data_IF_850894813937
#
_entry.id   IF_850894813937
#
_cell.length_a   1.000
_cell.length_b   1.000
_cell.length_c   1.000
_cell.angle_alpha   90.00
_cell.angle_beta   90.00
_cell.angle_gamma   90.00
#
_symmetry.space_group_name_H-M   'P 1'
#
loop_
_entity.id
_entity.type
_entity.pdbx_description
1 polymer ?
#
# COMPACT_ATOMS: atom_id res chain seq x y z
N UNK A 1 -21.77 -33.61 -4.06
CA UNK A 1 -20.52 -33.17 -3.45
C UNK A 1 -19.90 -32.30 -3.72
N UNK A 2 -20.30 -30.82 -2.37
CA UNK A 2 -20.20 -29.96 -2.56
C UNK A 2 -19.22 -29.27 -2.09
N UNK A 3 -18.45 -29.12 -3.32
CA UNK A 3 -17.31 -27.81 -2.95
C UNK A 3 -17.29 -26.36 -2.05
N UNK A 4 -16.67 -26.94 -0.58
CA UNK A 4 -16.87 -25.39 0.05
C UNK A 4 -15.63 -24.26 -0.42
N UNK A 5 -15.99 -23.52 -1.64
CA UNK A 5 -15.93 -22.54 -1.98
C UNK A 5 -15.41 -21.74 -0.24
N UNK A 6 -13.82 -21.67 0.36
CA UNK A 6 -13.61 -20.48 1.41
C UNK A 6 -13.67 -19.14 0.74
N UNK A 7 -14.79 -17.91 0.90
CA UNK A 7 -14.95 -16.96 0.46
C UNK A 7 -13.70 -16.52 1.56
N UNK A 8 -12.56 -16.06 0.61
CA UNK A 8 -11.54 -15.08 1.54
C UNK A 8 -11.91 -13.81 2.12
N UNK A 9 -12.18 -14.28 3.36
CA UNK A 9 -12.37 -13.25 4.30
C UNK A 9 -12.01 -12.03 3.87
N UNK A 10 -12.75 -10.61 3.93
CA UNK A 10 -11.90 -9.48 3.67
C UNK A 10 -10.96 -8.98 4.73
N UNK A 11 -9.69 -9.55 3.99
CA UNK A 11 -8.19 -9.38 5.01
C UNK A 11 -8.45 -7.44 4.57
N UNK A 12 -8.81 -7.01 5.53
CA UNK A 12 -8.51 -4.99 5.87
C UNK A 12 -7.56 -4.75 4.67
N UNK A 13 -8.04 -4.54 3.13
CA UNK A 13 -6.77 -4.26 2.45
C UNK A 13 -6.51 -2.56 3.12
N UNK A 14 -5.99 -2.21 3.74
CA UNK A 14 -5.25 -0.98 4.32
C UNK A 14 -4.82 -0.76 2.87
N UNK A 15 -6.02 0.45 2.72
CA UNK A 15 -6.09 1.47 1.69
C UNK A 15 -4.98 2.03 1.26
N UNK A 16 -4.35 2.14 0.45
CA UNK A 16 -3.19 3.03 -0.05
C UNK A 16 -3.21 4.68 -0.04
N UNK A 17 -2.79 5.03 1.05
CA UNK A 17 -2.70 6.50 1.53
C UNK A 17 -1.85 7.32 0.74
N UNK A 18 -3.06 8.28 0.46
CA UNK A 18 -2.07 9.53 -0.15
C UNK A 18 -1.30 10.39 0.41
N UNK A 19 0.24 10.15 -0.16
CA UNK A 19 1.22 10.97 0.11
C UNK A 19 2.35 11.37 -0.29
N UNK A 20 3.56 11.70 -0.02
CA UNK A 20 4.43 12.34 -0.92
C UNK A 20 5.59 11.60 -1.00
N UNK A 21 6.42 11.33 -2.19
CA UNK A 21 7.46 10.57 -1.93
C UNK A 21 8.70 11.57 -1.82
N UNK A 22 9.42 11.08 -0.52
CA UNK A 22 10.46 11.52 -0.05
C UNK A 22 11.38 11.99 -0.51
N UNK A 23 11.81 12.08 -2.00
CA UNK A 23 12.78 12.27 -2.75
C UNK A 23 12.25 12.89 -3.72
N UNK A 24 11.15 13.32 -4.22
CA UNK A 24 11.27 13.86 -4.95
C UNK A 24 9.60 14.83 -5.09
N UNK A 25 8.97 14.49 -4.05
CA UNK A 25 7.82 15.57 -3.11
C UNK A 25 6.74 15.39 -4.02
N UNK A 26 6.84 13.96 -4.71
CA UNK A 26 5.91 14.36 -5.77
C UNK A 26 4.53 13.41 -4.85
N UNK A 27 2.99 13.43 -4.96
CA UNK A 27 1.99 13.10 -4.68
C UNK A 27 2.30 11.36 -5.23
N UNK A 28 1.82 10.43 -4.55
CA UNK A 28 1.66 9.35 -4.86
C UNK A 28 0.94 8.57 -3.91
N UNK A 29 0.08 7.12 -3.93
CA UNK A 29 -0.50 6.17 -3.40
C UNK A 29 0.75 5.13 -3.07
N UNK A 30 0.90 5.69 -1.67
CA UNK A 30 1.81 5.07 -0.35
C UNK A 30 0.86 3.72 -0.06
N UNK A 31 0.93 2.56 -0.49
CA UNK A 31 1.20 1.59 0.55
C UNK A 31 1.77 0.96 1.55
N UNK A 32 0.79 0.18 2.41
CA UNK A 32 1.86 -0.13 3.85
C UNK A 32 3.02 -0.73 3.07
N UNK A 33 3.46 -0.86 4.25
CA UNK A 33 5.34 -1.57 3.71
C UNK A 33 6.19 -0.93 2.76
N UNK A 34 6.31 -1.89 1.74
CA UNK A 34 7.65 -1.35 0.59
C UNK A 34 6.55 -0.83 -0.88
N UNK A 35 7.15 0.87 -0.67
CA UNK A 35 6.46 1.24 -1.92
C UNK A 35 7.52 1.89 -2.68
N UNK A 36 7.73 2.12 -4.09
CA UNK A 36 7.89 2.54 -4.79
C UNK A 36 7.56 3.50 -5.82
N UNK A 37 8.58 4.94 -5.38
CA UNK A 37 7.89 6.24 -6.68
C UNK A 37 7.84 5.98 -7.83
N UNK A 38 6.95 6.04 -8.87
CA UNK A 38 6.64 6.57 -10.16
C UNK A 38 7.38 7.25 -10.99
N UNK A 39 7.28 8.62 -10.27
CA UNK A 39 8.31 9.46 -10.80
C UNK A 39 9.50 9.33 -11.06
N UNK A 40 10.03 9.16 -9.79
CA UNK A 40 11.61 8.94 -9.35
C UNK A 40 12.41 7.31 -9.31
N UNK A 41 11.26 6.66 -8.73
CA UNK A 41 11.96 5.04 -8.90
C UNK A 41 12.24 4.85 -7.56
N UNK A 42 12.42 6.06 -6.75
CA UNK A 42 12.79 5.75 -5.23
C UNK A 42 12.04 4.77 -4.54
N UNK A 43 12.78 3.68 -3.48
CA UNK A 43 12.04 2.33 -3.34
C UNK A 43 12.08 3.05 -1.47
N UNK A 44 10.96 3.35 -1.25
CA UNK A 44 11.17 3.43 0.63
C UNK A 44 10.00 3.05 1.39
N UNK A 45 10.40 2.27 2.60
CA UNK A 45 9.23 1.56 3.30
C UNK A 45 8.29 2.38 4.63
N UNK A 46 6.90 2.42 4.25
CA UNK A 46 6.12 3.41 5.28
C UNK A 46 5.68 2.92 6.45
N UNK A 47 6.25 2.97 7.84
CA UNK A 47 5.52 3.01 8.62
C UNK A 47 4.89 4.19 9.04
N UNK A 48 3.81 3.71 7.87
CA UNK A 48 2.15 4.34 8.31
C UNK A 48 1.61 3.71 9.71
N UNK A 49 1.90 4.75 10.74
CA UNK A 49 1.20 4.53 11.97
C UNK A 49 0.16 5.17 11.63
N UNK A 50 -1.20 4.64 11.85
CA UNK A 50 -2.29 4.88 12.16
C UNK A 50 -2.44 5.09 13.80
N UNK A 51 -2.26 6.91 13.88
CA UNK A 51 -2.95 7.32 15.20
C UNK A 51 -4.48 7.24 15.37
#
# INVERSE_FOLDING_TARGET
MTDKQAKPQPTKIRRPIQGNCPKCHRPMSISYGLNRCPNCGFIFKSNLKVQ
#
